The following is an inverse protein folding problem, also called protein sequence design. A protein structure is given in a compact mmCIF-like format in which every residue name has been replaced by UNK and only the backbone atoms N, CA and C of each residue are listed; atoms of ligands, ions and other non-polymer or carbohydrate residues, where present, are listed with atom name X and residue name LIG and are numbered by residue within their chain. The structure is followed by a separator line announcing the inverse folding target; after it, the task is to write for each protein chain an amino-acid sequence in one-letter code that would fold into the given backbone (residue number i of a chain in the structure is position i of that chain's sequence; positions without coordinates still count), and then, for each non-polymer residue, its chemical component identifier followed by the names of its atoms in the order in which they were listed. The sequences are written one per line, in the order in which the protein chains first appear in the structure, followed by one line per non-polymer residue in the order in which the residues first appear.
data_IF_124681795479
#
_entry.id   IF_124681795479
#
_cell.length_a   1.000
_cell.length_b   1.000
_cell.length_c   1.000
_cell.angle_alpha   90.00
_cell.angle_beta   90.00
_cell.angle_gamma   90.00
#
_symmetry.space_group_name_H-M   'P 1'
#
loop_
_entity.id
_entity.type
_entity.pdbx_description
1 polymer ?
#
# COMPACT_ATOMS: atom_id res chain seq x y z
N UNK A 1 -19.14 9.46 15.87
CA UNK A 1 -18.48 10.40 14.60
C UNK A 1 -16.73 10.36 14.69
N UNK A 2 -16.41 10.53 13.85
CA UNK A 2 -14.81 11.27 13.19
C UNK A 2 -15.21 11.74 12.46
N UNK A 3 -13.79 12.07 12.33
CA UNK A 3 -13.02 13.59 11.22
C UNK A 3 -12.08 13.02 10.81
N UNK A 4 -11.83 12.68 9.50
CA UNK A 4 -10.89 12.68 8.49
C UNK A 4 -10.29 13.91 7.69
N UNK A 5 -8.65 14.04 7.81
CA UNK A 5 -8.28 14.92 7.32
C UNK A 5 -7.15 14.37 6.64
N UNK A 6 -6.90 15.21 4.88
CA UNK A 6 -5.83 14.79 4.59
C UNK A 6 -5.11 16.43 3.89
N UNK A 7 -3.96 16.67 4.11
CA UNK A 7 -3.29 18.27 4.17
C UNK A 7 -2.91 18.85 2.93
N UNK A 8 -3.39 18.68 1.53
CA UNK A 8 -3.19 19.06 0.66
C UNK A 8 -4.21 19.98 0.40
N UNK A 9 -4.40 21.17 -0.51
CA UNK A 9 -5.26 21.77 -0.84
C UNK A 9 -5.84 21.01 -2.18
N UNK A 10 -7.29 21.83 -2.66
CA UNK A 10 -7.55 21.10 -4.29
C UNK A 10 -6.87 21.23 -5.10
N UNK A 11 -6.00 22.33 -5.01
CA UNK A 11 -4.65 23.05 -6.34
C UNK A 11 -3.69 22.35 -6.31
N UNK A 12 -3.12 21.68 -5.52
CA UNK A 12 -1.76 20.77 -5.27
C UNK A 12 -2.56 18.95 -5.66
N UNK A 13 -3.48 18.87 -5.57
CA UNK A 13 -3.76 17.92 -6.19
C UNK A 13 -2.99 16.60 -5.65
N UNK A 14 -2.05 15.75 -6.80
CA UNK A 14 -1.02 15.11 -5.88
C UNK A 14 0.41 15.78 -5.87
N UNK A 15 0.42 17.08 -6.20
CA UNK A 15 1.86 17.65 -6.43
C UNK A 15 2.52 17.80 -5.15
N UNK A 16 3.30 18.13 -4.61
CA UNK A 16 3.87 18.46 -3.56
C UNK A 16 3.93 17.47 -2.53
N UNK A 17 3.79 17.36 -1.45
CA UNK A 17 3.73 17.20 0.38
C UNK A 17 3.03 17.20 0.48
N UNK A 18 2.23 16.10 1.59
CA UNK A 18 1.03 16.40 2.45
C UNK A 18 1.44 16.66 3.75
N UNK A 19 0.82 17.85 3.71
CA UNK A 19 1.60 19.40 5.15
C UNK A 19 0.95 19.12 6.19
N UNK A 20 1.56 18.15 6.82
CA UNK A 20 0.48 17.90 8.04
C UNK A 20 1.26 18.98 9.78
N UNK A 21 2.37 19.69 9.19
CA UNK A 21 2.89 20.66 9.86
C UNK A 21 1.02 21.94 10.20
N UNK A 22 0.28 22.35 9.17
CA UNK A 22 -1.11 23.02 9.20
C UNK A 22 -1.90 22.23 10.34
N UNK A 23 -1.72 20.99 10.31
CA UNK A 23 -2.71 20.47 10.98
C UNK A 23 -2.41 19.53 12.40
N UNK A 24 -1.17 20.35 12.81
CA UNK A 24 -0.40 19.36 14.52
C UNK A 24 -1.43 19.92 15.29
N UNK A 25 -2.01 21.07 15.29
CA UNK A 25 -2.56 21.77 16.55
C UNK A 25 -4.72 21.59 16.73
N UNK A 26 -4.85 21.05 15.35
CA UNK A 26 -5.96 20.53 15.01
C UNK A 26 -7.05 19.22 16.10
N UNK A 27 -5.98 18.24 16.50
CA UNK A 27 -6.57 17.79 17.43
C UNK A 27 -6.91 18.32 18.80
N UNK A 28 -5.79 19.65 19.50
CA UNK A 28 -6.59 19.62 20.61
C UNK A 28 -8.08 20.74 20.31
N UNK A 29 -8.48 20.96 19.47
CA UNK A 29 -9.86 21.80 18.80
C UNK A 29 -11.16 20.64 18.79
N UNK A 30 -10.22 19.09 18.75
CA UNK A 30 -11.24 18.05 18.48
C UNK A 30 -11.89 17.65 20.00
N UNK A 31 -13.18 16.87 19.41
CA UNK A 31 -13.26 16.10 21.16
C UNK A 31 -13.70 14.68 20.31
N UNK A 32 -13.48 14.38 19.15
CA UNK A 32 -14.13 13.43 18.12
C UNK A 32 -12.45 12.95 17.53
N UNK A 33 -12.30 11.59 16.86
CA UNK A 33 -11.22 11.41 16.75
C UNK A 33 -10.83 11.75 15.67
N UNK A 34 -9.53 12.32 15.19
CA UNK A 34 -9.28 12.53 14.58
C UNK A 34 -8.01 11.37 13.66
N UNK A 35 -8.43 11.08 12.09
CA UNK A 35 -7.97 10.62 11.18
C UNK A 35 -7.14 11.06 10.71
N UNK A 36 -5.79 11.07 10.20
CA UNK A 36 -4.71 11.77 8.70
C UNK A 36 -5.14 10.76 7.71
N UNK A 37 -4.75 10.72 6.25
CA UNK A 37 -4.08 10.19 5.91
C UNK A 37 -3.02 11.74 4.84
N UNK A 38 -2.57 10.86 3.63
CA UNK A 38 -1.73 11.74 2.73
C UNK A 38 -0.20 11.24 2.70
N UNK A 39 0.46 10.12 1.88
CA UNK A 39 1.84 10.34 1.68
C UNK A 39 2.50 9.02 2.92
N UNK A 40 1.68 8.24 3.23
CA UNK A 40 1.95 7.70 4.16
C UNK A 40 1.96 6.40 3.17
N UNK A 41 3.71 5.88 3.47
CA UNK A 41 4.12 5.02 1.94
C UNK A 41 4.96 4.17 3.28
N UNK A 42 4.92 4.59 4.37
CA UNK A 42 6.20 3.72 5.05
C UNK A 42 5.64 3.54 6.76
N UNK A 43 6.27 2.38 7.68
CA UNK A 43 6.14 2.67 9.10
C UNK A 43 6.66 4.24 8.97
N UNK A 44 7.78 4.61 8.99
CA UNK A 44 8.06 5.31 9.00
C UNK A 44 7.67 7.28 8.90
N UNK A 45 6.84 7.03 8.19
CA UNK A 45 6.08 8.30 7.29
C UNK A 45 4.86 8.22 8.69
N UNK A 46 4.37 6.89 9.29
CA UNK A 46 3.11 7.19 9.54
C UNK A 46 3.35 7.18 10.91
N UNK A 47 4.40 6.84 11.48
CA UNK A 47 5.00 7.56 12.87
C UNK A 47 5.22 8.89 13.39
N UNK A 48 5.79 9.86 12.04
CA UNK A 48 6.16 10.87 11.90
C UNK A 48 4.68 11.34 11.55
N UNK A 49 4.10 11.34 10.96
CA UNK A 49 2.91 12.13 10.50
C UNK A 49 1.74 12.24 12.03
N UNK A 50 1.62 11.07 12.79
CA UNK A 50 1.19 10.68 14.30
C UNK A 50 1.75 11.52 15.31
N UNK A 51 3.19 11.46 15.25
CA UNK A 51 3.54 12.12 16.58
C UNK A 51 3.54 13.68 16.08
N UNK A 52 3.11 14.26 15.14
CA UNK A 52 3.34 15.85 14.45
C UNK A 52 1.47 15.89 14.84
N UNK A 53 0.60 15.31 14.37
CA UNK A 53 -0.65 15.38 14.46
C UNK A 53 -1.04 15.28 15.63
N UNK A 54 -0.57 14.19 16.96
CA UNK A 54 -1.39 13.41 17.74
C UNK A 54 -2.76 12.83 17.20
N UNK A 55 -3.02 12.34 15.78
CA UNK A 55 -3.94 11.61 15.52
C UNK A 55 -4.48 10.58 16.03
N UNK A 56 -5.70 9.98 16.07
CA UNK A 56 -6.56 8.78 16.47
C UNK A 56 -5.73 7.43 16.32
N UNK A 57 -5.83 8.21 14.41
CA UNK A 57 -5.95 6.74 13.55
C UNK A 57 -5.10 7.60 12.09
N UNK A 58 -4.89 6.84 11.20
CA UNK A 58 -4.18 6.59 10.07
C UNK A 58 -5.17 6.12 8.76
N UNK A 59 -5.04 6.69 8.08
CA UNK A 59 -5.83 6.14 6.65
C UNK A 59 -4.49 6.14 5.49
N UNK A 60 -4.19 4.88 5.41
CA UNK A 60 -3.25 4.75 4.32
C UNK A 60 -4.05 4.68 2.94
N UNK A 61 -3.55 4.63 1.60
CA UNK A 61 -4.37 4.75 0.59
C UNK A 61 -3.42 4.26 -0.22
N UNK A 62 -2.57 5.17 -1.45
CA UNK A 62 -2.07 4.51 -2.23
C UNK A 62 -0.49 3.99 -1.59
N UNK A 63 -0.06 4.05 -0.09
CA UNK A 63 1.06 3.10 0.45
C UNK A 63 1.42 1.58 0.32
N UNK A 64 -0.33 1.65 0.19
CA UNK A 64 -1.07 -0.09 0.81
C UNK A 64 -1.42 -0.54 -1.25
N UNK A 65 -0.86 0.30 -1.67
CA UNK A 65 -1.24 -0.41 -2.74
C UNK A 65 0.08 -1.40 -3.45
N UNK A 66 -0.05 -2.72 -3.44
CA UNK A 66 1.12 -3.50 -3.69
C UNK A 66 2.05 -3.72 -2.67
N UNK A 67 1.48 -3.31 -1.29
CA UNK A 67 2.20 -3.48 0.06
C UNK A 67 0.50 -3.43 0.85
N UNK A 68 -0.03 -4.64 1.44
CA UNK A 68 -1.11 -4.33 2.34
C UNK A 68 -0.48 -4.33 3.55
N UNK A 69 0.83 -5.25 3.32
CA UNK A 69 1.02 -5.55 4.76
C UNK A 69 1.73 -4.31 5.59
N UNK A 70 2.02 -3.05 5.40
CA UNK A 70 1.91 -1.97 5.58
C UNK A 70 1.22 -1.52 6.37
N UNK A 71 -0.02 -2.19 6.42
CA UNK A 71 -1.26 -1.99 7.47
C UNK A 71 -1.22 -2.75 8.53
N UNK A 72 -0.88 -3.67 8.93
CA UNK A 72 -0.49 -5.03 9.63
C UNK A 72 0.95 -4.47 10.34
N UNK A 73 1.67 -3.71 9.86
CA UNK A 73 3.24 -3.12 10.34
C UNK A 73 2.55 -1.88 11.29
N UNK A 74 1.94 -1.08 10.65
CA UNK A 74 1.74 0.57 11.34
C UNK A 74 0.11 0.10 12.80
N UNK A 75 -0.11 -0.90 12.36
CA UNK A 75 -1.22 -1.61 13.53
C UNK A 75 -0.63 -2.28 14.62
N UNK A 76 0.68 -2.85 13.90
CA UNK A 76 1.25 -3.40 15.09
C UNK A 76 2.02 -2.55 15.93
N UNK A 77 2.81 -1.40 15.14
CA UNK A 77 3.53 -0.92 16.02
C UNK A 77 2.90 0.37 16.67
N UNK A 78 1.81 0.56 16.81
CA UNK A 78 1.14 1.54 17.24
C UNK A 78 0.53 0.87 18.78
N UNK A 79 0.19 -0.38 18.26
CA UNK A 79 -0.34 -1.48 19.55
C UNK A 79 0.97 -1.89 20.70
N UNK A 80 2.23 -2.03 20.22
CA UNK A 80 2.79 -2.94 21.09
C UNK A 80 4.20 -2.05 21.21
N UNK A 81 4.67 -1.37 19.85
CA UNK A 81 5.89 -0.43 20.01
C UNK A 81 6.70 -0.76 18.81
N UNK A 82 6.61 -2.13 18.70
CA UNK A 82 7.92 -3.38 17.68
C UNK A 82 7.65 -2.78 16.55
N UNK A 83 8.88 -2.91 15.89
CA UNK A 83 8.85 -2.78 14.26
C UNK A 83 8.92 -4.69 13.59
N UNK A 84 8.13 -4.31 12.91
CA UNK A 84 7.68 -6.19 12.34
C UNK A 84 8.77 -6.14 10.81
N UNK A 85 9.50 -6.65 10.58
CA UNK A 85 10.63 -7.03 10.03
C UNK A 85 9.11 -6.53 8.48
N UNK A 86 10.17 -6.33 7.36
CA UNK A 86 9.48 -6.62 5.86
C UNK A 86 9.53 -7.84 5.94
N UNK A 87 7.97 -8.31 5.04
CA UNK A 87 8.10 -9.45 4.97
C UNK A 87 8.75 -10.09 3.45
N UNK A 88 9.02 -11.43 3.41
CA UNK A 88 9.58 -12.36 2.05
C UNK A 88 9.08 -11.86 0.75
N UNK A 89 10.11 -11.91 -0.40
CA UNK A 89 9.17 -12.12 -1.44
C UNK A 89 8.38 -13.29 -1.76
N UNK A 90 8.52 -14.26 -1.16
CA UNK A 90 7.43 -15.59 -1.47
C UNK A 90 6.14 -15.04 -0.27
N UNK A 91 6.09 -14.40 1.10
CA UNK A 91 4.55 -13.81 1.22
C UNK A 91 4.24 -12.97 0.48
N UNK A 92 5.18 -12.16 -0.15
CA UNK A 92 4.67 -10.65 -0.68
C UNK A 92 3.77 -11.56 -2.13
N UNK A 93 4.65 -12.70 -2.87
CA UNK A 93 3.53 -13.06 -4.25
C UNK A 93 2.33 -14.19 -4.26
N UNK A 94 2.74 -14.11 -2.73
CA UNK A 94 1.40 -15.09 -1.91
C UNK A 94 -0.38 -14.10 -1.56
N UNK A 95 1.00 -13.21 -1.07
CA UNK A 95 -0.76 -11.55 -1.28
C UNK A 95 -1.35 -10.91 -2.40
N UNK A 96 0.56 -11.30 -3.89
CA UNK A 96 -0.24 -10.83 -5.08
C UNK A 96 -1.16 -11.91 -5.61
N UNK A 97 -1.38 -13.12 -4.89
CA UNK A 97 -1.92 -14.57 -6.01
C UNK A 97 -3.78 -13.94 -4.93
N UNK A 98 -3.44 -13.98 -3.77
CA UNK A 98 -4.87 -13.97 -2.98
C UNK A 98 -5.76 -12.40 -3.78
N UNK A 99 -4.80 -11.70 -3.85
CA UNK A 99 -5.10 -10.04 -4.17
C UNK A 99 -5.74 -10.49 -5.87
N UNK A 100 -5.44 -11.45 -6.47
CA UNK A 100 -5.76 -11.50 -8.42
C UNK A 100 -7.19 -12.33 -8.28
N UNK A 101 -6.86 -13.46 -7.12
CA UNK A 101 -8.39 -14.06 -7.30
C UNK A 101 -9.51 -13.07 -6.32
N UNK A 102 -9.08 -12.57 -5.52
CA UNK A 102 -10.58 -12.10 -5.63
C UNK A 102 -10.92 -10.98 -5.96
N UNK A 103 -9.96 -10.41 -6.82
CA UNK A 103 -10.13 -9.41 -7.66
C UNK A 103 -11.20 -9.99 -9.02
N UNK A 104 -10.61 -11.25 -8.92
CA UNK A 104 -11.36 -11.72 -10.24
C UNK A 104 -12.52 -12.89 -9.77
N UNK A 105 -12.96 -13.00 -8.50
CA UNK A 105 -14.06 -13.02 -7.88
C UNK A 105 -14.92 -12.23 -7.90
N UNK A 106 -14.66 -10.82 -7.92
CA UNK A 106 -15.63 -9.85 -7.76
C UNK A 106 -15.93 -9.37 -9.16
N UNK A 107 -15.41 -8.97 -10.03
CA UNK A 107 -15.37 -8.90 -11.36
C UNK A 107 -15.26 -9.52 -12.52
N UNK A 108 -15.15 -10.72 -12.47
CA UNK A 108 -14.85 -11.65 -13.29
C UNK A 108 -13.06 -11.44 -14.05
N UNK A 109 -12.74 -12.46 -14.48
CA UNK A 109 -11.05 -12.36 -15.05
C UNK A 109 -10.86 -11.42 -16.30
N UNK A 110 -11.60 -11.69 -17.25
CA UNK A 110 -11.30 -10.26 -18.17
C UNK A 110 -11.02 -8.79 -17.42
N UNK A 111 -11.88 -8.32 -16.76
CA UNK A 111 -12.11 -7.19 -15.69
C UNK A 111 -10.85 -6.98 -15.02
N UNK A 112 -10.67 -8.05 -14.19
CA UNK A 112 -9.37 -8.36 -12.85
C UNK A 112 -8.00 -8.06 -13.64
N UNK A 113 -7.58 -8.96 -14.80
CA UNK A 113 -6.56 -8.75 -15.94
C UNK A 113 -6.34 -7.77 -16.32
N UNK A 114 -7.26 -6.73 -16.17
CA UNK A 114 -6.92 -5.66 -17.19
C UNK A 114 -6.55 -4.47 -15.96
N UNK A 115 -7.32 -4.77 -14.98
CA UNK A 115 -6.62 -3.65 -13.60
C UNK A 115 -5.23 -4.20 -12.72
N UNK A 116 -4.72 -5.28 -13.15
CA UNK A 116 -3.61 -6.36 -12.55
C UNK A 116 -2.94 -5.66 -13.14
N UNK A 117 -2.70 -5.14 -14.69
CA UNK A 117 -1.62 -4.82 -15.13
C UNK A 117 -1.25 -3.97 -14.44
N UNK A 118 -2.01 -3.17 -14.04
CA UNK A 118 -1.44 -1.34 -13.25
C UNK A 118 -1.31 -1.81 -11.53
N UNK A 119 -1.85 -2.96 -11.24
CA UNK A 119 -1.39 -3.01 -9.43
C UNK A 119 -0.13 -3.99 -9.36
N UNK A 120 -0.53 -5.10 -10.38
CA UNK A 120 0.63 -6.16 -9.64
C UNK A 120 1.74 -5.98 -9.41
N UNK A 121 2.38 -4.77 -10.82
CA UNK A 121 4.18 -4.62 -10.76
C UNK A 121 4.17 -3.83 -9.35
N UNK A 122 3.49 -3.33 -8.37
CA UNK A 122 3.92 -2.44 -6.87
C UNK A 122 4.05 -3.57 -6.28
N UNK A 123 3.58 -5.06 -6.33
CA UNK A 123 3.96 -5.92 -5.48
C UNK A 123 5.29 -6.29 -5.22
N UNK A 124 6.17 -6.19 -6.40
CA UNK A 124 7.13 -6.47 -6.47
C UNK A 124 8.30 -4.92 -6.57
N UNK A 125 7.55 -3.93 -6.10
CA UNK A 125 8.58 -3.14 -5.72
C UNK A 125 9.50 -3.03 -4.27
N UNK A 126 10.83 -2.58 -4.54
CA UNK A 126 11.61 -2.49 -3.58
C UNK A 126 12.27 -3.94 -3.31
N UNK A 127 12.36 -4.78 -4.57
CA UNK A 127 12.87 -6.42 -4.32
C UNK A 127 13.51 -6.46 -5.55
N UNK A 128 15.17 -6.78 -5.21
CA UNK A 128 16.16 -7.01 -6.17
C UNK A 128 15.91 -8.05 -7.49
N UNK A 129 16.04 -7.20 -8.46
CA UNK A 129 16.35 -7.86 -10.11
C UNK A 129 14.88 -8.63 -10.19
N UNK A 130 13.91 -8.07 -9.78
CA UNK A 130 12.65 -8.38 -10.67
C UNK A 130 12.27 -7.51 -11.31
N UNK A 131 12.87 -6.40 -11.87
CA UNK A 131 12.58 -5.13 -13.05
C UNK A 131 11.96 -5.80 -14.51
N UNK A 132 12.40 -7.09 -14.95
CA UNK A 132 11.88 -7.87 -16.14
C UNK A 132 10.79 -8.61 -15.44
N UNK A 133 10.81 -8.61 -14.77
CA UNK A 133 8.95 -9.32 -14.09
C UNK A 133 8.08 -8.23 -14.17
N UNK A 134 8.43 -6.99 -13.38
CA UNK A 134 7.14 -5.47 -13.53
C UNK A 134 6.87 -5.89 -14.94
N UNK A 135 7.82 -5.69 -16.30
CA UNK A 135 7.24 -5.11 -17.52
C UNK A 135 6.62 -6.72 -17.52
N UNK A 136 6.81 -7.96 -17.38
CA UNK A 136 6.27 -8.88 -18.01
C UNK A 136 4.77 -8.56 -17.50
N UNK A 137 4.33 -8.73 -16.03
CA UNK A 137 3.10 -8.15 -15.74
C UNK A 137 2.37 -7.36 -16.33
N UNK A 138 2.93 -5.98 -16.69
CA UNK A 138 2.28 -4.85 -17.49
C UNK A 138 2.00 -5.14 -18.99
N UNK A 139 2.78 -6.30 -19.91
CA UNK A 139 2.60 -6.31 -21.12
C UNK A 139 1.82 -7.34 -21.68
N UNK A 140 2.75 -8.73 -20.64
CA UNK A 140 2.44 -9.96 -21.43
C UNK A 140 1.31 -10.46 -20.72
N UNK A 141 0.99 -10.13 -19.19
CA UNK A 141 0.06 -11.16 -18.60
C UNK A 141 -1.77 -10.85 -19.61
N UNK A 142 -2.19 -12.14 -19.80
CA UNK A 142 -3.45 -11.96 -20.50
C UNK A 142 -4.62 -12.60 -19.75
N UNK A 143 -4.11 -13.41 -18.66
CA UNK A 143 -5.08 -14.71 -18.16
C UNK A 143 -4.50 -14.98 -16.69
N UNK A 144 -4.88 -15.36 -15.62
CA UNK A 144 -4.58 -15.46 -14.12
C UNK A 144 -3.15 -16.51 -14.39
N UNK A 145 -3.43 -17.75 -15.95
CA UNK A 145 -2.72 -18.52 -15.75
C UNK A 145 -1.24 -17.88 -16.12
N UNK A 146 -1.36 -16.87 -17.10
CA UNK A 146 0.26 -16.15 -16.95
C UNK A 146 0.58 -15.30 -15.64
N UNK A 147 -0.48 -15.16 -14.80
CA UNK A 147 0.02 -14.47 -13.35
C UNK A 147 0.82 -15.35 -13.15
N UNK A 148 0.34 -16.31 -12.73
CA UNK A 148 0.91 -17.30 -11.95
C UNK A 148 2.28 -17.94 -12.50
N UNK A 149 2.72 -18.46 -14.16
CA UNK A 149 3.75 -18.63 -14.42
C UNK A 149 4.59 -17.72 -14.51
N UNK A 150 4.41 -16.31 -14.12
CA UNK A 150 5.16 -15.10 -13.95
C UNK A 150 6.04 -15.52 -13.12
N UNK A 151 4.89 -15.91 -11.42
CA UNK A 151 5.29 -15.75 -10.06
C UNK A 151 5.94 -17.02 -10.04
N UNK A 152 5.67 -17.94 -10.32
CA UNK A 152 6.64 -19.61 -10.60
C UNK A 152 8.38 -19.09 -11.24
N UNK A 153 8.36 -18.53 -12.65
CA UNK A 153 9.24 -17.74 -12.82
C UNK A 153 10.13 -16.86 -12.17
N UNK A 154 9.52 -15.94 -11.16
CA UNK A 154 10.19 -15.74 -10.31
C UNK A 154 10.76 -16.48 -8.78
N UNK A 155 9.84 -17.24 -8.45
CA UNK A 155 10.46 -18.00 -6.93
C UNK A 155 11.55 -18.90 -7.96
N UNK A 156 11.54 -19.78 -8.95
CA UNK A 156 12.53 -20.48 -9.83
C UNK A 156 14.11 -19.07 -9.79
N UNK A 157 13.94 -18.25 -10.09
CA UNK A 157 15.25 -17.15 -10.57
C UNK A 157 15.98 -16.32 -9.29
N UNK A 158 15.01 -16.12 -7.97
CA UNK A 158 15.17 -15.59 -6.76
C UNK A 158 15.24 -16.43 -5.57
N UNK A 159 15.46 -17.92 -5.34
CA UNK A 159 15.66 -18.68 -4.61
C UNK A 159 16.72 -19.97 -5.45
#
# INVERSE_FOLDING_TARGET
SLIAIHPRTRNQLYSGVANYERIKDIKKLLHIPLVISGDIFTLESAIEAQKLTNADGIMVARGAMGNPYLITQIDHYFKTGEILPRISLNQQLEYLKEYANKLIDLKGEDVAIRELRGIAPHFLKGYPNLKKYRVKLTTEMTSLNDLLNIIDDIKVNNF
#
